data_IF_585773360417
#
_entry.id   IF_585773360417
#
_cell.length_a   1.000
_cell.length_b   1.000
_cell.length_c   1.000
_cell.angle_alpha   90.00
_cell.angle_beta   90.00
_cell.angle_gamma   90.00
#
_symmetry.space_group_name_H-M   'P 1'
#
loop_
_entity.id
_entity.type
_entity.pdbx_description
1 polymer ?
#
# COMPACT_ATOMS: atom_id res chain seq x y z
N UNK A 1 -18.28 4.79 33.99
CA UNK A 1 -19.36 5.47 34.13
C UNK A 1 -19.12 6.13 32.74
N UNK A 2 -19.79 5.39 32.06
CA UNK A 2 -19.29 6.07 29.97
C UNK A 2 -20.45 6.12 29.82
N UNK A 3 -20.65 7.88 29.51
CA UNK A 3 -21.80 8.30 28.96
C UNK A 3 -21.55 8.23 27.41
N UNK A 4 -22.40 7.43 26.97
CA UNK A 4 -22.92 7.07 25.23
C UNK A 4 -23.72 8.95 25.24
N UNK A 5 -22.52 9.34 24.43
CA UNK A 5 -23.03 10.64 23.96
C UNK A 5 -23.93 10.43 22.70
N UNK A 6 -24.94 10.09 22.46
CA UNK A 6 -25.74 10.18 22.04
C UNK A 6 -25.70 10.91 20.52
N UNK A 7 -24.64 10.13 19.55
CA UNK A 7 -24.38 11.11 18.28
C UNK A 7 -25.36 11.46 17.70
N UNK A 8 -25.80 13.13 18.26
CA UNK A 8 -26.37 13.56 17.62
C UNK A 8 -26.00 13.21 15.68
N UNK A 9 -26.90 13.39 14.83
CA UNK A 9 -26.51 13.43 13.39
C UNK A 9 -25.90 14.67 12.89
N UNK A 10 -24.40 14.81 12.16
CA UNK A 10 -23.68 15.92 11.98
C UNK A 10 -24.36 16.06 10.74
N UNK A 11 -24.81 17.53 10.71
CA UNK A 11 -25.14 18.01 9.43
C UNK A 11 -24.71 17.95 8.17
N UNK A 12 -25.15 18.48 7.05
CA UNK A 12 -24.41 18.06 5.54
C UNK A 12 -23.23 19.21 5.97
N UNK A 13 -23.60 20.27 5.97
CA UNK A 13 -22.72 21.15 6.06
C UNK A 13 -21.98 21.21 7.53
N UNK A 14 -22.21 20.98 8.37
CA UNK A 14 -21.05 20.59 9.66
C UNK A 14 -19.77 19.26 9.11
N UNK A 15 -20.27 18.42 8.53
CA UNK A 15 -19.88 17.69 7.88
C UNK A 15 -18.45 18.10 6.50
N UNK A 16 -18.99 18.85 5.96
CA UNK A 16 -18.46 19.62 5.31
C UNK A 16 -17.28 20.82 5.17
N UNK A 17 -17.79 20.96 6.55
CA UNK A 17 -16.63 22.20 7.80
C UNK A 17 -15.31 21.68 7.99
N UNK A 18 -15.84 20.42 8.45
CA UNK A 18 -15.00 19.40 9.12
C UNK A 18 -14.02 18.93 8.05
N UNK A 19 -14.44 18.68 7.07
CA UNK A 19 -13.61 18.42 5.63
C UNK A 19 -12.49 19.37 5.29
N UNK A 20 -13.49 20.41 5.08
CA UNK A 20 -12.52 21.79 4.82
C UNK A 20 -11.14 21.91 5.76
N UNK A 21 -11.90 21.96 6.92
CA UNK A 21 -10.51 22.24 8.20
C UNK A 21 -9.90 21.07 8.10
N UNK A 22 -9.73 20.36 7.52
CA UNK A 22 -8.90 19.17 7.89
C UNK A 22 -7.98 19.16 6.23
N UNK A 23 -8.99 19.33 5.68
CA UNK A 23 -8.43 18.62 4.04
C UNK A 23 -8.24 19.89 2.88
N UNK A 24 -8.41 21.02 3.44
CA UNK A 24 -8.93 22.56 2.74
C UNK A 24 -7.37 23.49 2.72
N UNK A 25 -6.41 22.46 2.46
CA UNK A 25 -5.15 23.06 2.43
C UNK A 25 -4.75 24.33 2.67
N UNK A 26 -3.85 25.38 1.92
CA UNK A 26 -3.29 26.49 2.86
C UNK A 26 -4.36 28.05 3.00
N UNK A 27 -5.40 27.76 2.21
CA UNK A 27 -6.60 28.83 2.16
C UNK A 27 -7.54 28.51 3.48
N UNK A 28 -7.62 27.16 3.73
CA UNK A 28 -8.70 26.89 5.20
C UNK A 28 -8.23 25.88 6.30
N UNK A 29 -7.03 24.85 5.79
CA UNK A 29 -6.89 24.00 6.94
C UNK A 29 -6.35 24.65 8.05
N UNK A 30 -6.97 24.33 9.00
CA UNK A 30 -6.43 25.18 10.51
C UNK A 30 -7.25 25.74 10.47
N UNK A 31 -8.09 27.01 9.53
CA UNK A 31 -8.48 28.48 9.81
C UNK A 31 -9.78 28.37 9.77
N UNK A 32 -10.61 28.26 11.04
CA UNK A 32 -11.69 28.15 11.78
C UNK A 32 -12.40 28.98 11.23
N UNK A 33 -12.57 30.69 11.11
CA UNK A 33 -13.29 31.57 10.40
C UNK A 33 -13.42 31.47 8.76
N UNK A 34 -11.98 31.45 7.97
CA UNK A 34 -12.05 30.77 6.89
C UNK A 34 -13.00 29.97 6.24
N UNK A 35 -12.84 28.46 7.03
CA UNK A 35 -14.27 27.47 7.02
C UNK A 35 -15.26 27.87 6.73
N UNK A 36 -15.85 28.46 8.29
CA UNK A 36 -16.88 28.84 8.10
C UNK A 36 -17.69 29.91 7.40
N UNK A 37 -17.06 30.66 7.01
CA UNK A 37 -17.39 31.62 5.96
C UNK A 37 -18.04 30.55 5.01
N UNK A 38 -16.86 30.05 4.41
CA UNK A 38 -16.93 29.40 2.80
C UNK A 38 -18.42 28.39 3.01
N UNK A 39 -18.07 27.79 4.06
CA UNK A 39 -19.75 26.47 4.50
C UNK A 39 -20.86 27.46 4.66
N UNK A 40 -20.73 28.56 5.24
CA UNK A 40 -21.95 29.56 6.01
C UNK A 40 -22.61 30.22 4.92
N UNK A 41 -21.66 30.99 3.95
CA UNK A 41 -21.64 31.69 3.28
C UNK A 41 -22.13 33.30 4.55
N UNK A 42 -21.91 33.44 5.79
CA UNK A 42 -22.10 34.19 6.13
C UNK A 42 -21.12 35.31 6.49
N UNK A 43 -20.50 36.53 5.85
CA UNK A 43 -19.79 37.46 5.62
C UNK A 43 -19.73 38.54 6.81
N UNK A 44 -21.05 38.25 7.79
CA UNK A 44 -21.22 39.25 9.00
C UNK A 44 -19.71 39.70 9.95
N UNK A 45 -19.28 40.93 10.82
CA UNK A 45 -18.69 40.86 11.64
C UNK A 45 -18.40 39.80 12.75
N UNK A 46 -20.04 39.03 12.80
CA UNK A 46 -20.09 38.23 14.42
C UNK A 46 -19.72 36.59 13.22
N UNK A 47 -19.23 36.59 12.48
CA UNK A 47 -18.66 35.28 11.69
C UNK A 47 -17.73 34.57 12.55
N UNK A 48 -16.75 35.60 13.03
CA UNK A 48 -15.95 34.93 13.94
C UNK A 48 -15.74 34.08 15.07
N UNK A 49 -17.23 34.73 15.92
CA UNK A 49 -17.52 34.14 17.02
C UNK A 49 -18.33 33.32 16.66
N UNK A 50 -19.16 33.14 16.03
CA UNK A 50 -19.88 32.14 15.56
C UNK A 50 -19.59 30.99 15.03
N UNK A 51 -18.01 31.14 14.19
CA UNK A 51 -17.37 29.65 14.05
C UNK A 51 -16.79 29.20 15.33
N UNK A 52 -16.39 30.04 16.45
CA UNK A 52 -15.69 29.32 17.37
C UNK A 52 -16.26 28.26 17.76
N UNK A 53 -17.80 29.33 18.42
CA UNK A 53 -19.16 28.07 18.66
C UNK A 53 -19.78 26.87 18.17
N UNK A 54 -19.65 26.58 16.58
CA UNK A 54 -19.47 26.01 15.55
C UNK A 54 -18.94 24.97 15.84
N UNK A 55 -17.20 25.27 16.10
CA UNK A 55 -15.91 24.59 16.33
C UNK A 55 -16.21 23.74 17.83
N UNK A 56 -16.38 24.49 18.82
CA UNK A 56 -17.13 24.25 20.35
C UNK A 56 -17.67 23.18 20.13
N UNK A 57 -18.76 22.99 19.05
CA UNK A 57 -19.87 21.92 19.05
C UNK A 57 -19.26 20.09 19.55
N UNK A 58 -19.87 19.78 20.61
CA UNK A 58 -19.25 18.16 20.69
C UNK A 58 -19.20 16.91 19.66
N UNK A 59 -20.72 17.55 18.35
CA UNK A 59 -20.66 16.97 17.36
C UNK A 59 -19.18 17.55 16.28
N UNK A 60 -18.90 18.32 15.61
CA UNK A 60 -17.81 18.77 14.93
C UNK A 60 -16.84 18.76 15.87
N UNK A 61 -16.14 18.83 16.97
CA UNK A 61 -15.19 18.62 17.67
C UNK A 61 -14.72 17.10 17.44
N UNK A 62 -15.86 16.07 17.47
CA UNK A 62 -15.83 14.49 17.34
C UNK A 62 -15.73 14.35 15.61
N UNK A 63 -15.95 15.09 15.33
CA UNK A 63 -15.47 14.96 13.77
C UNK A 63 -14.14 15.20 13.05
N UNK A 64 -13.64 16.18 13.72
CA UNK A 64 -12.53 16.82 14.05
C UNK A 64 -11.29 16.03 14.30
N UNK A 65 -11.80 15.17 15.30
CA UNK A 65 -11.01 14.17 16.29
C UNK A 65 -10.75 12.80 14.92
N UNK A 66 -11.76 12.54 14.64
CA UNK A 66 -12.05 11.23 13.51
C UNK A 66 -11.07 11.39 12.74
N UNK A 67 -11.51 12.42 11.83
CA UNK A 67 -11.06 12.67 10.72
C UNK A 67 -8.80 12.92 10.98
N UNK A 68 -8.82 13.24 12.32
CA UNK A 68 -7.37 13.43 12.82
C UNK A 68 -6.52 11.65 12.73
N UNK A 69 -7.55 11.15 13.54
CA UNK A 69 -7.35 9.64 13.88
C UNK A 69 -6.71 8.67 12.53
N UNK A 70 -8.41 9.06 11.76
CA UNK A 70 -8.18 8.67 10.35
C UNK A 70 -6.32 8.83 9.35
N UNK A 71 -6.27 10.55 9.84
CA UNK A 71 -4.91 10.62 8.85
C UNK A 71 -4.01 9.89 9.63
N UNK A 72 -3.50 9.71 10.82
CA UNK A 72 -2.69 8.94 11.78
C UNK A 72 -2.85 7.66 11.33
N UNK A 73 -3.79 7.26 11.34
CA UNK A 73 -3.76 5.96 11.40
C UNK A 73 -3.36 4.93 9.71
N UNK A 74 -3.59 6.74 8.53
CA UNK A 74 -3.28 6.43 7.01
C UNK A 74 -1.86 6.11 7.25
N UNK A 75 -1.32 7.19 7.82
CA UNK A 75 0.16 7.59 7.91
C UNK A 75 1.16 6.24 8.45
N UNK A 76 0.24 5.39 9.78
CA UNK A 76 0.77 4.72 10.23
C UNK A 76 1.13 3.18 9.91
N UNK A 77 -0.19 2.48 8.63
CA UNK A 77 -0.23 1.79 7.82
C UNK A 77 0.85 2.17 6.83
N UNK A 78 1.11 3.28 6.07
CA UNK A 78 1.70 3.62 5.25
C UNK A 78 3.31 3.10 5.48
N UNK A 79 3.75 3.30 6.67
CA UNK A 79 5.28 3.48 7.23
C UNK A 79 5.46 1.64 7.73
N UNK A 80 4.03 1.35 8.41
CA UNK A 80 4.45 -0.12 8.23
C UNK A 80 4.71 -0.83 6.83
N UNK A 81 3.95 -0.61 5.67
CA UNK A 81 3.77 -1.08 4.89
C UNK A 81 5.61 -0.79 4.00
N UNK A 82 5.99 0.31 4.10
CA UNK A 82 7.17 0.59 3.38
C UNK A 82 7.98 -0.23 4.33
N UNK A 83 8.29 -0.47 5.83
CA UNK A 83 9.09 -0.92 6.80
C UNK A 83 8.72 -2.87 6.24
N UNK A 84 8.02 -3.75 6.29
CA UNK A 84 7.34 -4.68 5.66
C UNK A 84 8.32 -4.66 4.62
N UNK A 85 8.06 -3.77 3.07
CA UNK A 85 8.43 -3.97 1.57
C UNK A 85 10.12 -3.58 1.82
N UNK A 86 10.70 -2.84 2.94
CA UNK A 86 12.41 -3.41 3.07
C UNK A 86 12.96 -4.19 3.13
N UNK A 87 12.33 -5.11 4.50
CA UNK A 87 12.40 -6.40 4.62
C UNK A 87 12.51 -7.73 3.89
N UNK A 88 11.14 -7.04 3.40
CA UNK A 88 10.98 -8.48 1.90
C UNK A 88 11.71 -8.05 0.95
N UNK A 89 12.43 -7.14 0.45
CA UNK A 89 13.70 -6.91 -0.46
C UNK A 89 14.85 -7.34 0.24
N UNK A 90 15.18 -7.16 1.38
CA UNK A 90 16.08 -7.49 2.08
C UNK A 90 16.31 -8.71 1.55
N UNK A 91 15.27 -9.78 2.24
CA UNK A 91 15.33 -11.40 1.79
C UNK A 91 15.50 -11.44 0.75
N UNK A 92 14.71 -10.96 -0.39
CA UNK A 92 14.45 -11.03 -1.88
C UNK A 92 15.96 -11.44 -2.80
N UNK A 93 17.04 -9.92 -2.00
CA UNK A 93 17.97 -9.76 -2.56
C UNK A 93 19.02 -10.78 -1.96
N UNK A 94 19.23 -10.95 -0.40
CA UNK A 94 19.74 -12.45 0.43
C UNK A 94 19.70 -13.48 -0.48
N UNK A 95 18.45 -14.02 -0.51
CA UNK A 95 17.68 -15.21 -1.29
C UNK A 95 17.84 -15.31 -2.75
N UNK A 96 18.34 -14.51 -3.59
CA UNK A 96 18.33 -14.66 -5.19
C UNK A 96 19.74 -14.99 -5.36
N UNK A 97 20.86 -15.03 -4.77
CA UNK A 97 22.44 -15.11 -4.88
C UNK A 97 22.73 -16.34 -3.90
N UNK A 98 21.82 -16.40 -2.53
CA UNK A 98 22.66 -17.42 -1.77
C UNK A 98 22.92 -18.47 -2.09
N UNK A 99 23.93 -19.44 -1.60
CA UNK A 99 24.15 -20.77 -1.33
C UNK A 99 24.87 -21.60 -0.29
N UNK A 100 24.67 -22.74 0.17
CA UNK A 100 24.65 -23.11 1.36
C UNK A 100 25.41 -23.90 0.93
N UNK A 101 26.17 -24.83 1.49
CA UNK A 101 27.16 -26.42 2.08
C UNK A 101 27.41 -26.99 3.22
N UNK A 102 26.29 -28.08 3.21
CA UNK A 102 26.22 -28.76 4.63
C UNK A 102 27.82 -29.62 5.13
N UNK A 103 27.41 -29.45 6.36
CA UNK A 103 28.74 -30.11 7.15
C UNK A 103 29.95 -30.98 6.71
N UNK A 104 29.24 -31.70 5.85
CA UNK A 104 30.17 -32.83 4.88
C UNK A 104 30.73 -32.25 3.68
N UNK A 105 30.38 -31.05 3.42
CA UNK A 105 31.43 -30.01 2.03
C UNK A 105 30.01 -30.28 0.68
N UNK A 106 28.98 -30.62 0.98
CA UNK A 106 28.09 -30.98 -0.23
C UNK A 106 27.10 -29.22 -0.33
N UNK A 107 27.02 -29.22 -1.39
CA UNK A 107 26.39 -28.24 -2.19
C UNK A 107 25.05 -28.53 -2.10
N UNK A 108 24.38 -27.40 -1.29
CA UNK A 108 22.48 -27.29 -0.83
C UNK A 108 22.22 -26.98 -2.35
N UNK A 109 21.24 -27.30 -2.74
CA UNK A 109 20.51 -27.10 -3.64
C UNK A 109 19.75 -25.39 -3.40
N UNK A 110 19.41 -24.35 -4.44
CA UNK A 110 19.67 -22.75 -4.27
C UNK A 110 17.90 -23.11 -4.41
N UNK A 111 17.35 -24.10 -4.95
CA UNK A 111 15.67 -24.04 -5.10
C UNK A 111 14.73 -23.91 -4.02
N UNK A 112 15.20 -23.83 -2.82
CA UNK A 112 14.32 -23.55 -1.84
C UNK A 112 14.40 -22.00 -1.34
N UNK A 113 15.92 -21.25 -1.72
CA UNK A 113 16.34 -20.27 -1.43
C UNK A 113 15.40 -19.32 -2.57
N UNK A 114 15.45 -19.73 -3.97
CA UNK A 114 14.92 -19.29 -5.06
C UNK A 114 13.25 -19.20 -4.95
N UNK A 115 12.57 -19.83 -4.19
CA UNK A 115 11.35 -20.26 -3.65
C UNK A 115 10.58 -19.44 -2.64
N UNK A 116 11.63 -18.95 -1.82
CA UNK A 116 11.77 -17.62 -0.86
C UNK A 116 11.49 -16.20 -1.49
N UNK A 117 12.37 -16.00 -2.21
CA UNK A 117 12.75 -15.08 -3.44
C UNK A 117 11.14 -14.61 -3.75
N UNK A 118 10.54 -15.74 -4.59
CA UNK A 118 9.46 -16.08 -5.44
C UNK A 118 8.52 -15.36 -4.34
N UNK A 119 8.11 -15.76 -3.52
CA UNK A 119 6.82 -15.57 -2.38
C UNK A 119 7.11 -14.41 -1.46
N UNK A 120 8.08 -13.89 -1.45
CA UNK A 120 8.76 -12.03 -1.03
C UNK A 120 7.86 -11.48 -1.98
N UNK A 121 8.32 -11.71 -3.31
CA UNK A 121 7.61 -10.78 -4.40
C UNK A 121 6.50 -11.01 -4.17
N UNK A 122 5.79 -12.00 -4.45
CA UNK A 122 4.58 -12.05 -4.55
C UNK A 122 3.80 -11.22 -3.31
N UNK A 123 4.27 -11.53 -2.26
CA UNK A 123 3.80 -10.84 -0.92
C UNK A 123 3.78 -8.98 -1.19
N UNK A 124 4.60 -8.33 -2.28
CA UNK A 124 5.12 -7.31 -2.40
C UNK A 124 4.17 -7.22 -3.16
N UNK A 125 3.36 -7.72 -4.13
CA UNK A 125 2.58 -7.36 -5.31
C UNK A 125 0.87 -7.91 -4.63
N UNK A 126 0.75 -8.43 -3.16
CA UNK A 126 0.07 -8.20 -2.81
C UNK A 126 -0.56 -6.76 -1.93
N UNK A 127 0.92 -6.46 -1.03
CA UNK A 127 0.91 -5.36 -0.64
C UNK A 127 0.59 -4.09 -1.54
N UNK A 128 1.34 -3.57 -2.69
CA UNK A 128 1.36 -2.96 -3.82
C UNK A 128 0.88 -3.76 -4.82
N UNK A 129 -0.36 -3.86 -5.42
CA UNK A 129 -1.25 -4.31 -6.58
C UNK A 129 -0.86 -3.80 -7.53
N UNK A 130 -0.24 -3.86 -8.52
CA UNK A 130 0.37 -3.47 -10.26
C UNK A 130 -1.37 -3.43 -10.73
N UNK A 131 -1.98 -2.04 -10.60
CA UNK A 131 -3.21 -2.17 -11.45
C UNK A 131 -2.81 -2.25 -12.58
N UNK A 132 -2.80 -3.04 -13.54
CA UNK A 132 -3.34 -3.07 -15.11
C UNK A 132 -4.37 -1.68 -15.51
N UNK A 133 -4.02 -0.73 -15.98
CA UNK A 133 -5.02 0.30 -16.37
C UNK A 133 -4.65 -0.81 -17.78
N UNK A 134 -6.08 -1.44 -18.40
CA UNK A 134 -6.74 -2.36 -18.95
C UNK A 134 -8.15 -1.75 -19.23
N UNK A 135 -8.36 -0.25 -19.39
CA UNK A 135 -9.15 0.33 -20.25
C UNK A 135 -9.07 0.42 -21.40
N UNK A 136 -8.68 -0.90 -22.50
CA UNK A 136 -9.34 -0.77 -23.57
C UNK A 136 -10.70 -1.63 -23.69
N UNK A 137 -12.09 -1.55 -23.45
CA UNK A 137 -13.24 -2.14 -23.78
C UNK A 137 -12.95 -3.05 -25.13
N UNK A 138 -12.31 -4.09 -25.09
CA UNK A 138 -12.24 -5.38 -25.82
C UNK A 138 -12.19 -6.51 -25.07
N UNK A 139 -13.58 -6.89 -25.64
CA UNK A 139 -14.14 -8.61 -25.09
C UNK A 139 -12.42 -8.96 -25.84
N UNK A 140 -12.10 -9.58 -25.34
CA UNK A 140 -11.72 -11.05 -25.08
C UNK A 140 -10.84 -11.61 -23.26
N UNK A 141 -12.06 -12.64 -23.63
CA UNK A 141 -11.73 -13.63 -22.06
C UNK A 141 -10.48 -14.21 -22.58
N UNK A 142 -9.14 -14.26 -22.05
CA UNK A 142 -8.28 -14.84 -22.34
C UNK A 142 -7.31 -14.59 -20.99
N UNK A 143 -7.44 -15.62 -20.39
CA UNK A 143 -6.24 -15.19 -19.26
C UNK A 143 -5.06 -14.90 -19.28
N UNK A 144 -4.88 -13.59 -18.88
CA UNK A 144 -3.75 -12.97 -18.51
C UNK A 144 -2.39 -14.14 -18.10
N UNK A 145 -1.88 -15.01 -18.36
CA UNK A 145 -0.92 -15.69 -17.71
C UNK A 145 0.66 -15.08 -18.48
N UNK A 146 1.05 -14.91 -17.35
CA UNK A 146 2.34 -14.28 -17.40
C UNK A 146 3.33 -16.51 -17.84
N UNK A 147 3.78 -16.39 -19.07
CA UNK A 147 4.55 -17.66 -19.56
C UNK A 147 6.07 -17.64 -19.64
N UNK A 148 6.58 -18.69 -18.59
CA UNK A 148 7.84 -18.53 -18.42
C UNK A 148 8.50 -19.99 -19.67
N UNK A 149 8.70 -19.72 -20.21
CA UNK A 149 9.69 -20.89 -21.01
C UNK A 149 10.85 -21.36 -20.42
N UNK A 150 10.82 -22.29 -19.68
CA UNK A 150 11.42 -23.63 -18.92
C UNK A 150 12.32 -24.20 -20.00
N UNK A 151 14.14 -23.71 -20.65
CA UNK A 151 14.54 -24.49 -20.99
C UNK A 151 15.61 -25.64 -20.51
N UNK A 152 15.52 -26.83 -20.33
CA UNK A 152 16.37 -27.94 -20.24
C UNK A 152 17.23 -28.19 -20.49
N UNK A 153 18.22 -28.44 -20.26
CA UNK A 153 19.36 -28.83 -21.10
C UNK A 153 19.15 -30.32 -21.30
N UNK A 154 19.30 -30.63 -23.00
CA UNK A 154 18.94 -32.11 -23.21
C UNK A 154 21.15 -32.76 -22.24
N UNK A 155 20.74 -33.52 -21.73
CA UNK A 155 22.18 -33.93 -21.73
C UNK A 155 23.12 -34.48 -23.01
N UNK A 156 24.16 -33.84 -23.24
CA UNK A 156 24.94 -34.18 -24.42
C UNK A 156 24.92 -35.64 -24.23
N UNK A 157 24.95 -36.44 -24.87
CA UNK A 157 25.86 -37.77 -25.27
C UNK A 157 26.81 -37.89 -25.80
N UNK A 158 27.78 -37.90 -24.73
CA UNK A 158 29.56 -38.42 -25.61
C UNK A 158 29.32 -39.66 -26.02
N UNK A 159 29.06 -39.72 -27.95
CA UNK A 159 29.81 -41.41 -28.20
C UNK A 159 31.20 -40.83 -28.15
N UNK A 160 32.10 -42.12 -27.86
CA UNK A 160 33.03 -42.26 -27.85
C UNK A 160 33.11 -42.89 -29.16
N UNK A 161 33.97 -42.10 -29.84
CA UNK A 161 34.74 -42.75 -31.08
C UNK A 161 35.77 -43.49 -30.73
N UNK A 162 35.65 -44.60 -31.09
CA UNK A 162 36.48 -46.30 -31.08
C UNK A 162 37.23 -45.93 -32.23
N UNK A 163 38.62 -45.64 -32.17
CA UNK A 163 39.68 -45.33 -32.72
C UNK A 163 40.16 -46.85 -33.34
N UNK A 164 39.65 -46.85 -35.01
CA UNK A 164 39.80 -48.12 -35.39
C UNK A 164 40.36 -47.53 -36.44
N UNK A 165 42.21 -47.51 -36.37
CA UNK A 165 43.12 -47.88 -37.18
C UNK A 165 44.09 -48.98 -36.97
N UNK A 166 44.05 -49.90 -37.78
CA UNK A 166 44.84 -51.09 -38.53
C UNK A 166 44.87 -50.67 -39.70
N UNK A 167 46.03 -50.39 -39.84
CA UNK A 167 47.21 -50.97 -41.32
C UNK A 167 48.73 -50.51 -41.08
#
# INVERSE_FOLDING_TARGET
>A
MDKETKKLPLTAQEEQLCQLFMNGGMKFAGKRTSCYREVFKDESPKAYATAYKVFSRPQVAACIKELLQEVDNETETIAMKLQITETLKAVMEETADASYTDKFGIKLSPAPLRSVSVNAARTLMDIYPVKHSTDSKGKNETSSGVTFNVIVPVPVQITKEEDDNET
#
